data_IF_483077917644
#
_entry.id   IF_483077917644
#
_cell.length_a   1.000
_cell.length_b   1.000
_cell.length_c   1.000
_cell.angle_alpha   90.00
_cell.angle_beta   90.00
_cell.angle_gamma   90.00
#
_symmetry.space_group_name_H-M   'P 1'
#
loop_
_entity.id
_entity.type
_entity.pdbx_description
1 polymer ?
#
# COMPACT_ATOMS: atom_id res chain seq x y z
N UNK A 1 -2.51 74.47 39.19
CA UNK A 1 -2.91 73.01 39.21
C UNK A 1 -4.50 72.67 38.61
N UNK A 2 -4.71 72.26 37.79
CA UNK A 2 -6.25 71.63 37.14
C UNK A 2 -6.06 69.81 37.25
N UNK A 3 -6.68 69.15 38.21
CA UNK A 3 -7.16 67.73 37.74
C UNK A 3 -7.56 67.49 36.52
N UNK A 4 -7.58 66.64 35.91
CA UNK A 4 -8.35 66.09 35.01
C UNK A 4 -8.99 64.62 35.59
N UNK A 5 -10.05 64.45 35.98
CA UNK A 5 -10.40 63.26 36.18
C UNK A 5 -11.05 61.89 35.25
N UNK A 6 -10.30 60.85 35.22
CA UNK A 6 -10.71 59.92 34.35
C UNK A 6 -12.38 59.43 34.80
N UNK A 7 -13.22 59.43 33.61
CA UNK A 7 -14.57 58.68 33.81
C UNK A 7 -13.85 57.56 32.85
N UNK A 8 -14.51 56.11 33.46
CA UNK A 8 -14.39 55.20 32.52
C UNK A 8 -15.50 54.76 32.22
N UNK A 9 -14.86 54.71 30.81
CA UNK A 9 -16.12 54.37 29.75
C UNK A 9 -16.47 52.87 29.18
N UNK A 10 -17.32 52.39 29.84
CA UNK A 10 -18.11 50.53 29.25
C UNK A 10 -17.89 50.28 27.66
N UNK A 11 -17.37 50.21 27.46
CA UNK A 11 -16.58 49.13 26.35
C UNK A 11 -18.01 48.09 25.73
N UNK A 12 -19.18 48.58 25.28
CA UNK A 12 -19.90 47.64 24.81
C UNK A 12 -19.44 47.18 23.60
N UNK A 13 -18.73 45.79 23.19
CA UNK A 13 -18.63 45.21 22.28
C UNK A 13 -20.04 45.44 21.07
N UNK A 14 -19.62 45.17 19.71
CA UNK A 14 -20.43 45.90 19.01
C UNK A 14 -20.95 44.59 18.24
N UNK A 15 -22.32 44.46 17.95
CA UNK A 15 -22.97 43.53 18.27
C UNK A 15 -22.65 42.21 16.90
N UNK A 16 -22.01 43.08 15.79
CA UNK A 16 -21.46 41.98 14.55
C UNK A 16 -20.27 40.95 15.41
N UNK A 17 -19.81 41.20 16.64
CA UNK A 17 -18.85 40.65 16.83
C UNK A 17 -19.23 39.93 17.87
N UNK A 18 -20.57 40.11 18.87
CA UNK A 18 -21.03 39.02 19.24
C UNK A 18 -22.09 38.16 19.00
N UNK A 19 -22.75 38.47 17.67
CA UNK A 19 -23.02 37.28 16.40
C UNK A 19 -22.31 36.39 16.39
N UNK A 20 -20.90 36.94 15.56
CA UNK A 20 -20.13 35.77 15.12
C UNK A 20 -18.98 35.06 16.15
N UNK A 21 -19.29 35.50 17.55
CA UNK A 21 -18.91 34.63 18.59
C UNK A 21 -19.66 33.76 19.00
N UNK A 22 -21.27 34.04 18.67
CA UNK A 22 -21.99 33.39 19.15
C UNK A 22 -22.26 32.06 17.84
N UNK A 23 -21.96 32.60 16.71
CA UNK A 23 -21.84 31.83 15.61
C UNK A 23 -21.20 30.74 15.42
N UNK A 24 -19.37 31.40 16.30
CA UNK A 24 -18.21 30.04 15.73
C UNK A 24 -18.55 29.24 17.26
N UNK A 25 -19.24 29.83 18.55
CA UNK A 25 -19.19 28.98 19.69
C UNK A 25 -20.47 27.52 19.14
N UNK A 26 -21.47 27.62 18.57
CA UNK A 26 -22.34 27.12 17.96
C UNK A 26 -21.90 26.01 17.22
N UNK A 27 -20.84 26.10 16.07
CA UNK A 27 -20.20 25.12 15.30
C UNK A 27 -19.59 25.00 15.80
N UNK A 28 -18.44 25.23 16.65
CA UNK A 28 -17.09 24.45 17.29
C UNK A 28 -18.04 23.22 18.37
N UNK A 29 -19.09 23.64 18.87
CA UNK A 29 -19.51 23.16 20.68
C UNK A 29 -20.38 21.97 20.31
N UNK A 30 -21.28 22.27 19.03
CA UNK A 30 -22.43 21.62 19.06
C UNK A 30 -21.92 20.20 18.74
N UNK A 31 -20.84 19.88 17.75
CA UNK A 31 -20.94 18.92 17.38
C UNK A 31 -19.84 17.72 18.53
N UNK A 32 -19.25 18.78 19.32
CA UNK A 32 -18.61 18.07 20.37
C UNK A 32 -20.15 17.80 21.49
N UNK A 33 -21.00 18.42 21.76
CA UNK A 33 -22.10 18.41 22.56
C UNK A 33 -22.72 16.88 22.26
N UNK A 34 -22.73 16.81 21.02
CA UNK A 34 -23.98 15.57 20.20
C UNK A 34 -23.17 14.61 19.89
N UNK A 35 -21.85 14.72 19.82
CA UNK A 35 -20.71 13.24 20.40
C UNK A 35 -20.79 12.88 21.97
N UNK A 36 -20.76 13.81 22.80
CA UNK A 36 -20.57 13.33 24.33
C UNK A 36 -22.44 12.62 24.90
N UNK A 37 -23.37 13.73 24.35
CA UNK A 37 -24.66 13.25 24.65
C UNK A 37 -24.94 11.63 23.71
N UNK A 38 -24.46 11.08 23.00
CA UNK A 38 -24.91 9.93 22.45
C UNK A 38 -24.29 8.41 23.80
N UNK A 39 -25.71 8.49 24.27
CA UNK A 39 -25.15 7.25 25.53
C UNK A 39 -24.36 6.03 24.62
N UNK A 40 -23.24 5.58 25.55
CA UNK A 40 -22.40 4.25 24.95
C UNK A 40 -23.55 3.80 25.06
N UNK A 41 -23.43 2.77 23.61
CA UNK A 41 -24.29 1.80 23.31
C UNK A 41 -23.22 0.42 23.84
N UNK A 42 -23.80 -0.11 25.35
CA UNK A 42 -23.61 -1.27 26.18
C UNK A 42 -23.97 -2.48 25.22
N UNK A 43 -22.73 -2.91 24.25
CA UNK A 43 -23.26 -3.82 23.22
C UNK A 43 -23.75 -5.38 23.89
N UNK A 44 -24.82 -5.48 24.21
CA UNK A 44 -25.60 -6.85 24.75
C UNK A 44 -25.24 -8.00 24.22
N UNK A 45 -24.37 -8.57 24.45
CA UNK A 45 -24.13 -10.02 23.39
C UNK A 45 -25.46 -11.07 23.67
N UNK A 46 -25.94 -10.82 22.17
CA UNK A 46 -27.14 -11.75 22.09
C UNK A 46 -26.63 -12.94 22.31
N UNK A 47 -26.62 -13.86 23.56
CA UNK A 47 -26.07 -15.78 23.58
C UNK A 47 -27.07 -16.28 22.35
N UNK A 48 -26.43 -16.42 21.13
CA UNK A 48 -27.16 -17.63 20.22
C UNK A 48 -27.26 -19.10 21.15
N UNK A 49 -28.78 -19.28 21.49
CA UNK A 49 -28.62 -20.69 21.94
C UNK A 49 -28.37 -21.75 21.21
N UNK A 50 -27.64 -22.58 21.99
CA UNK A 50 -27.38 -23.95 21.06
C UNK A 50 -29.03 -24.75 21.16
N UNK A 51 -29.09 -24.44 20.13
CA UNK A 51 -30.42 -25.42 19.77
C UNK A 51 -29.95 -27.39 19.99
N UNK A 52 -30.71 -28.41 20.67
CA UNK A 52 -30.74 -29.75 20.83
C UNK A 52 -30.89 -29.77 19.77
N UNK A 53 -30.29 -31.25 19.00
CA UNK A 53 -31.42 -32.07 17.74
C UNK A 53 -31.87 -33.55 18.96
N UNK A 54 -32.85 -33.83 18.74
CA UNK A 54 -33.21 -35.31 20.10
C UNK A 54 -32.12 -36.56 18.89
N UNK A 55 -32.19 -37.69 19.81
CA UNK A 55 -31.77 -39.07 19.23
C UNK A 55 -32.56 -39.83 17.96
N UNK A 56 -31.63 -40.92 17.47
CA UNK A 56 -32.39 -41.90 17.01
C UNK A 56 -32.96 -42.19 15.63
N UNK A 57 -32.54 -42.61 15.02
CA UNK A 57 -33.26 -43.66 14.12
C UNK A 57 -31.65 -44.52 13.42
N UNK A 58 -31.96 -46.09 13.80
CA UNK A 58 -31.00 -47.03 13.04
C UNK A 58 -31.66 -47.90 12.08
N UNK A 59 -30.65 -47.89 11.18
CA UNK A 59 -30.65 -48.85 9.83
C UNK A 59 -29.52 -49.14 9.17
N UNK A 60 -29.33 -50.90 8.87
CA UNK A 60 -28.25 -51.04 8.81
C UNK A 60 -27.74 -51.51 6.84
N UNK A 61 -26.87 -51.88 7.25
CA UNK A 61 -26.10 -52.27 5.89
C UNK A 61 -25.15 -50.98 4.57
N UNK A 62 -24.12 -51.37 4.38
CA UNK A 62 -23.68 -53.02 3.85
C UNK A 62 -21.90 -52.85 4.18
N UNK A 63 -21.48 -53.91 4.70
CA UNK A 63 -19.94 -54.16 4.36
C UNK A 63 -19.48 -53.74 3.45
N UNK A 64 -17.85 -53.94 3.36
CA UNK A 64 -16.84 -54.15 2.56
C UNK A 64 -15.87 -54.32 3.19
N UNK A 65 -15.00 -54.89 3.76
CA UNK A 65 -13.49 -55.54 4.21
C UNK A 65 -12.92 -55.96 3.48
N UNK A 66 -11.76 -55.16 3.04
CA UNK A 66 -10.48 -56.02 2.67
C UNK A 66 -9.38 -55.85 3.33
N UNK A 67 -8.97 -56.80 3.81
CA UNK A 67 -7.65 -56.66 4.91
C UNK A 67 -6.02 -57.09 4.12
N UNK A 68 -5.34 -56.80 4.83
CA UNK A 68 -4.37 -57.41 4.48
C UNK A 68 -2.81 -56.06 4.10
N UNK A 69 -1.67 -55.61 4.47
CA UNK A 69 -0.61 -56.22 5.48
C UNK A 69 0.13 -54.81 5.73
N UNK A 70 1.29 -54.94 6.62
CA UNK A 70 1.56 -53.36 7.04
C UNK A 70 2.77 -54.18 6.88
N UNK A 71 4.33 -53.66 5.65
CA UNK A 71 5.62 -53.75 6.17
C UNK A 71 6.30 -53.04 4.99
N UNK A 72 6.61 -51.93 5.40
CA UNK A 72 8.43 -51.25 5.15
C UNK A 72 8.64 -50.23 6.38
N UNK A 73 9.42 -50.72 6.75
CA UNK A 73 10.91 -49.33 7.43
C UNK A 73 11.82 -48.95 6.40
N UNK A 74 12.40 -47.78 6.44
CA UNK A 74 13.71 -48.15 6.40
C UNK A 74 13.87 -46.74 7.54
N UNK A 75 15.62 -47.41 8.46
CA UNK A 75 16.03 -46.35 8.98
C UNK A 75 16.99 -45.46 8.47
N UNK A 76 17.61 -44.44 8.84
CA UNK A 76 18.40 -43.53 8.68
C UNK A 76 18.70 -42.42 9.37
N UNK A 77 19.79 -42.06 10.40
CA UNK A 77 20.17 -41.88 11.57
C UNK A 77 21.29 -41.05 11.43
N UNK A 78 21.55 -39.98 11.45
CA UNK A 78 22.28 -38.74 12.06
C UNK A 78 23.18 -38.08 11.35
N UNK A 79 23.25 -37.06 11.00
CA UNK A 79 24.82 -36.62 11.91
C UNK A 79 24.57 -34.94 12.30
N UNK A 80 25.14 -34.23 13.19
CA UNK A 80 24.98 -33.10 14.14
C UNK A 80 26.10 -32.35 13.24
N UNK A 81 25.68 -31.15 13.12
CA UNK A 81 26.93 -30.14 12.82
C UNK A 81 26.38 -28.48 14.04
N UNK A 82 27.17 -28.02 14.15
CA UNK A 82 27.27 -26.86 15.09
C UNK A 82 27.02 -25.80 14.35
N UNK A 83 26.40 -24.67 14.78
CA UNK A 83 26.33 -23.16 14.14
C UNK A 83 27.93 -21.88 14.34
N UNK A 84 27.77 -21.04 14.85
CA UNK A 84 26.78 -20.20 14.82
C UNK A 84 26.79 -19.39 13.64
N UNK A 85 26.13 -18.09 13.05
CA UNK A 85 25.24 -17.11 14.16
C UNK A 85 23.85 -16.69 13.89
N UNK A 86 22.34 -16.94 14.39
CA UNK A 86 21.72 -15.83 13.78
C UNK A 86 21.01 -14.93 14.43
N UNK A 87 21.79 -13.76 14.91
CA UNK A 87 21.10 -12.49 15.63
C UNK A 87 20.26 -11.71 14.62
N UNK A 88 19.25 -12.30 13.89
CA UNK A 88 17.91 -11.66 13.49
C UNK A 88 17.10 -11.83 14.81
N UNK A 89 17.46 -10.10 14.94
CA UNK A 89 16.20 -10.25 16.55
C UNK A 89 14.79 -10.72 16.52
N UNK A 90 14.12 -11.62 16.98
CA UNK A 90 12.99 -12.16 16.57
C UNK A 90 12.33 -11.15 17.61
N UNK A 91 11.27 -10.00 17.66
CA UNK A 91 10.52 -9.25 17.94
C UNK A 91 9.57 -10.32 18.54
N UNK A 92 9.38 -10.97 20.07
CA UNK A 92 8.61 -11.85 20.09
C UNK A 92 7.36 -10.70 20.88
N UNK A 93 6.24 -10.84 19.79
CA UNK A 93 4.83 -10.06 19.65
C UNK A 93 4.19 -11.47 20.47
N UNK A 94 4.09 -11.04 21.79
CA UNK A 94 3.07 -12.52 23.01
C UNK A 94 1.53 -12.54 22.07
N UNK A 95 1.37 -13.88 21.92
CA UNK A 95 0.02 -14.08 21.73
C UNK A 95 0.07 -14.25 19.90
N UNK A 96 0.51 -14.13 19.09
CA UNK A 96 0.94 -14.36 17.50
C UNK A 96 1.23 -15.77 17.31
N UNK A 97 0.65 -16.96 17.26
CA UNK A 97 1.13 -17.61 16.51
C UNK A 97 2.46 -17.98 15.44
N UNK A 98 3.16 -19.18 15.87
CA UNK A 98 4.33 -18.82 14.98
C UNK A 98 4.02 -19.22 13.45
N UNK A 99 3.07 -19.77 13.32
CA UNK A 99 2.47 -19.86 11.88
C UNK A 99 2.38 -18.51 11.43
N UNK A 100 2.66 -17.75 11.90
CA UNK A 100 1.96 -16.23 11.63
C UNK A 100 3.58 -15.67 11.00
N UNK A 101 5.13 -15.96 11.39
CA UNK A 101 5.78 -15.33 10.75
C UNK A 101 6.53 -15.91 9.70
N UNK A 102 5.44 -16.70 8.55
CA UNK A 102 6.09 -17.06 7.23
C UNK A 102 4.62 -17.36 6.54
N UNK A 103 4.61 -16.45 5.46
CA UNK A 103 3.55 -16.45 4.76
C UNK A 103 3.59 -17.23 3.46
N UNK A 104 2.63 -18.38 4.13
CA UNK A 104 2.57 -19.59 3.00
C UNK A 104 2.51 -19.75 1.97
N UNK A 105 2.50 -20.92 1.19
CA UNK A 105 2.70 -20.77 -0.24
C UNK A 105 1.47 -20.66 -1.08
N UNK A 106 0.32 -21.04 -0.12
CA UNK A 106 -1.28 -20.95 -0.49
C UNK A 106 -1.62 -19.40 0.15
N UNK A 107 -0.52 -18.50 0.49
CA UNK A 107 -0.84 -17.36 1.39
C UNK A 107 -0.22 -16.60 -0.26
N UNK A 108 1.17 -16.85 -0.73
CA UNK A 108 1.55 -15.70 -1.51
C UNK A 108 1.21 -16.28 -3.33
N UNK A 109 0.63 -17.28 -3.58
CA UNK A 109 0.37 -17.79 -5.21
C UNK A 109 -1.04 -18.05 -5.17
N UNK A 110 -1.82 -17.79 -4.49
CA UNK A 110 -3.43 -17.86 -5.29
C UNK A 110 -4.25 -16.62 -5.62
N UNK A 111 -5.32 -17.11 -6.03
CA UNK A 111 -6.04 -15.75 -7.08
C UNK A 111 -6.48 -14.53 -6.18
N UNK A 112 -6.25 -13.57 -6.64
CA UNK A 112 -6.87 -12.40 -6.47
C UNK A 112 -8.16 -12.56 -5.36
N UNK A 113 -8.62 -11.46 -5.00
CA UNK A 113 -9.75 -11.46 -3.70
C UNK A 113 -10.47 -10.69 -4.04
N UNK A 114 -10.09 -9.61 -5.06
CA UNK A 114 -10.88 -8.40 -5.09
C UNK A 114 -11.77 -8.31 -6.27
N UNK A 115 -12.92 -8.31 -6.30
CA UNK A 115 -13.99 -8.35 -7.58
C UNK A 115 -13.29 -7.83 -8.87
N UNK A 116 -14.21 -7.10 -9.84
CA UNK A 116 -14.23 -6.66 -10.77
C UNK A 116 -14.14 -4.87 -10.70
N UNK A 117 -13.28 -4.12 -10.22
CA UNK A 117 -13.59 -2.62 -10.72
C UNK A 117 -14.36 -1.43 -12.08
N UNK A 118 -15.45 -1.54 -11.72
CA UNK A 118 -16.17 -1.58 -12.78
C UNK A 118 -16.36 0.20 -12.84
N UNK A 119 -15.33 1.31 -11.98
CA UNK A 119 -15.38 2.34 -12.19
C UNK A 119 -14.31 3.28 -13.05
N UNK A 120 -14.44 3.24 -14.49
CA UNK A 120 -12.84 3.36 -14.80
C UNK A 120 -11.71 4.66 -14.43
N UNK A 121 -12.63 6.04 -13.89
CA UNK A 121 -12.34 6.80 -13.64
C UNK A 121 -11.33 6.82 -12.09
N UNK A 122 -12.37 5.99 -11.08
CA UNK A 122 -11.65 5.85 -9.78
C UNK A 122 -10.64 4.22 -10.20
N UNK A 123 -10.32 3.39 -11.15
CA UNK A 123 -9.71 2.55 -12.01
C UNK A 123 -8.39 3.47 -11.83
N UNK A 124 -8.39 4.66 -12.80
CA UNK A 124 -7.04 5.25 -12.95
C UNK A 124 -6.55 6.34 -12.40
N UNK A 125 -7.26 6.15 -11.28
CA UNK A 125 -6.96 6.95 -9.92
C UNK A 125 -6.07 6.08 -9.23
N UNK A 126 -6.52 4.91 -9.09
CA UNK A 126 -6.23 3.75 -8.37
C UNK A 126 -4.81 3.66 -9.04
N UNK A 127 -4.68 3.27 -10.38
CA UNK A 127 -3.50 3.50 -11.17
C UNK A 127 -2.49 4.00 -10.50
N UNK A 128 -2.96 5.42 -10.92
CA UNK A 128 -1.82 6.57 -10.76
C UNK A 128 -0.97 6.50 -9.60
N UNK A 129 -2.34 6.49 -8.31
CA UNK A 129 -1.60 6.64 -7.40
C UNK A 129 -0.38 5.22 -6.57
N UNK A 130 -1.19 4.23 -7.43
CA UNK A 130 -0.56 3.11 -7.50
C UNK A 130 0.71 3.34 -8.01
N UNK A 131 1.09 3.32 -8.85
CA UNK A 131 2.54 3.21 -9.41
C UNK A 131 3.10 4.20 -9.19
N UNK A 132 2.79 5.25 -8.52
CA UNK A 132 3.80 6.08 -7.81
C UNK A 132 4.12 5.78 -6.79
N UNK A 133 3.46 4.72 -5.60
CA UNK A 133 3.84 4.41 -4.53
C UNK A 133 4.72 3.19 -4.88
N UNK A 134 4.75 2.24 -5.62
CA UNK A 134 5.71 1.08 -6.12
C UNK A 134 7.15 1.53 -6.70
N UNK A 135 6.52 3.01 -7.45
CA UNK A 135 8.05 3.11 -8.17
C UNK A 135 9.19 3.80 -7.29
N UNK A 136 8.21 4.65 -6.38
CA UNK A 136 9.12 5.23 -5.17
C UNK A 136 9.43 4.39 -4.27
N UNK A 137 8.16 3.20 -3.87
CA UNK A 137 9.51 2.28 -3.20
C UNK A 137 10.67 1.54 -4.02
N UNK A 138 10.31 0.95 -4.95
CA UNK A 138 11.51 0.41 -5.51
C UNK A 138 13.05 1.39 -5.57
N UNK A 139 12.22 2.41 -5.87
CA UNK A 139 13.35 3.71 -6.02
C UNK A 139 14.45 4.30 -4.68
N UNK A 140 13.50 3.75 -3.34
CA UNK A 140 14.30 3.35 -2.34
C UNK A 140 14.66 2.59 -1.47
N UNK A 141 13.97 1.34 -2.11
CA UNK A 141 15.18 -0.34 -1.97
C UNK A 141 16.90 -0.17 -1.78
N UNK A 142 17.21 -1.02 -0.69
CA UNK A 142 18.86 -0.60 -0.42
C UNK A 142 19.61 -0.91 -2.07
N UNK A 143 20.73 -0.74 -2.10
CA UNK A 143 21.63 -0.59 -3.34
C UNK A 143 22.60 -2.82 -3.23
N UNK A 144 22.84 -2.81 -1.72
CA UNK A 144 22.83 -4.34 -1.57
C UNK A 144 21.86 -4.73 -0.50
N UNK A 145 21.25 -5.05 -0.62
CA UNK A 145 19.48 -5.81 0.23
C UNK A 145 19.91 -6.59 0.86
N UNK A 146 19.57 -7.62 2.27
CA UNK A 146 19.35 -8.46 2.99
C UNK A 146 18.87 -9.19 2.46
N UNK A 147 19.11 -10.78 2.35
CA UNK A 147 18.68 -12.04 2.24
C UNK A 147 16.82 -11.62 2.44
N UNK A 148 16.54 -10.83 3.46
CA UNK A 148 14.90 -10.55 4.44
C UNK A 148 14.51 -9.68 3.31
N UNK A 149 15.38 -8.90 3.01
CA UNK A 149 14.54 -7.37 2.25
C UNK A 149 14.32 -7.66 1.14
N UNK A 150 15.26 -8.94 0.62
CA UNK A 150 14.64 -9.40 -0.77
C UNK A 150 13.74 -10.31 -0.86
N UNK A 151 13.22 -11.49 0.00
CA UNK A 151 12.40 -12.15 0.16
C UNK A 151 11.19 -11.00 0.82
N UNK A 152 11.55 -10.45 1.29
CA UNK A 152 10.26 -9.17 1.65
C UNK A 152 9.45 -8.40 0.34
N UNK A 153 10.43 -8.10 -0.62
CA UNK A 153 9.81 -7.36 -1.83
C UNK A 153 10.08 -8.27 -2.49
N UNK A 154 9.87 -9.28 -2.98
CA UNK A 154 9.47 -10.56 -3.49
C UNK A 154 8.08 -10.76 -2.96
N UNK A 155 7.73 -11.43 -1.54
CA UNK A 155 6.39 -11.75 -1.10
C UNK A 155 5.36 -10.49 -1.55
N UNK A 156 6.07 -9.29 -1.33
CA UNK A 156 5.41 -8.02 -1.11
C UNK A 156 4.43 -8.28 -2.57
N UNK A 157 5.32 -8.12 -3.59
CA UNK A 157 4.61 -8.15 -5.30
C UNK A 157 3.93 -9.03 -5.34
N UNK A 158 3.75 -10.35 -4.98
CA UNK A 158 3.09 -11.82 -4.81
C UNK A 158 1.73 -11.07 -4.12
N UNK A 159 1.71 -10.67 -2.87
CA UNK A 159 0.78 -10.12 -1.76
C UNK A 159 0.16 -8.94 -2.56
N UNK A 160 0.62 -8.45 -3.10
CA UNK A 160 -0.03 -7.05 -3.93
C UNK A 160 -0.69 -7.44 -4.69
N UNK A 161 -0.32 -8.48 -5.88
CA UNK A 161 -1.20 -8.77 -7.03
C UNK A 161 -2.26 -10.00 -6.59
N UNK A 162 -2.80 -9.43 -4.99
CA UNK A 162 -3.92 -11.07 -4.49
C UNK A 162 -4.59 -10.23 -4.29
N UNK A 163 -4.05 -8.54 -3.79
CA UNK A 163 -4.88 -7.60 -2.60
C UNK A 163 -5.53 -6.86 -3.76
N UNK A 164 -5.08 -6.41 -5.16
CA UNK A 164 -4.97 -5.02 -5.85
C UNK A 164 -6.33 -4.63 -5.93
N UNK A 165 -7.50 -3.71 -5.52
CA UNK A 165 -8.73 -3.52 -5.73
C UNK A 165 -9.29 -3.56 -6.90
N UNK A 166 -8.80 -3.66 -7.84
CA UNK A 166 -8.87 -3.95 -9.17
C UNK A 166 -8.61 -5.58 -9.97
N UNK A 167 -9.70 -6.20 -9.47
CA UNK A 167 -9.66 -7.71 -9.98
C UNK A 167 -8.89 -8.16 -11.26
N UNK A 168 -9.81 -7.55 -12.02
CA UNK A 168 -8.78 -7.88 -13.42
C UNK A 168 -7.72 -7.24 -14.16
N UNK A 169 -7.35 -6.08 -13.02
CA UNK A 169 -6.06 -5.75 -12.92
C UNK A 169 -5.23 -6.25 -12.45
N UNK A 170 -5.18 -7.20 -11.01
CA UNK A 170 -4.60 -8.17 -10.47
C UNK A 170 -4.44 -9.43 -11.04
N UNK A 171 -5.74 -10.01 -11.41
CA UNK A 171 -5.68 -11.30 -12.57
C UNK A 171 -4.48 -11.12 -13.57
N UNK A 172 -3.92 -9.95 -14.76
CA UNK A 172 -3.34 -9.85 -15.51
C UNK A 172 -1.71 -9.67 -14.97
N UNK A 173 -1.89 -8.51 -14.00
CA UNK A 173 -0.35 -8.73 -12.98
C UNK A 173 0.20 -9.52 -12.77
N UNK A 174 -1.27 -10.85 -12.10
CA UNK A 174 -0.05 -12.30 -11.65
C UNK A 174 0.20 -12.98 -12.59
N UNK A 175 -0.34 -12.70 -14.45
CA UNK A 175 0.18 -13.30 -15.22
C UNK A 175 1.94 -12.75 -15.68
N UNK A 176 1.68 -11.08 -15.46
CA UNK A 176 3.21 -10.58 -15.61
C UNK A 176 4.07 -11.18 -15.24
N UNK A 177 3.73 -11.35 -13.17
CA UNK A 177 4.65 -11.54 -12.27
C UNK A 177 5.19 -12.82 -12.72
N UNK A 178 4.56 -13.61 -13.55
CA UNK A 178 4.91 -15.21 -13.82
C UNK A 178 6.04 -15.07 -15.07
N UNK A 179 5.19 -14.27 -16.29
CA UNK A 179 6.24 -13.86 -17.73
C UNK A 179 7.63 -13.00 -17.48
N UNK A 180 7.39 -12.09 -16.43
CA UNK A 180 8.50 -11.28 -15.85
C UNK A 180 8.64 -11.44 -14.33
N UNK A 181 9.39 -12.12 -13.33
CA UNK A 181 9.59 -12.10 -12.20
C UNK A 181 10.33 -10.99 -11.28
N UNK A 182 9.93 -10.76 -10.00
CA UNK A 182 10.29 -9.68 -9.33
C UNK A 182 11.79 -9.86 -9.41
N UNK A 183 12.75 -8.58 -9.89
CA UNK A 183 13.96 -8.38 -9.34
C UNK A 183 14.87 -8.05 -8.53
N UNK A 184 15.15 -8.31 -7.27
CA UNK A 184 15.75 -8.07 -5.85
C UNK A 184 16.52 -8.10 -5.70
N UNK A 185 17.37 -7.86 -6.61
CA UNK A 185 19.18 -7.88 -6.37
C UNK A 185 19.81 -6.50 -5.50
N UNK A 186 19.35 -5.47 -6.21
CA UNK A 186 19.66 -4.35 -5.42
C UNK A 186 18.14 -3.41 -6.44
N UNK A 187 18.40 -2.21 -6.01
CA UNK A 187 17.68 -0.60 -6.22
C UNK A 187 17.45 -0.48 -7.59
N UNK A 188 18.57 -0.50 -8.16
CA UNK A 188 18.26 -0.45 -9.62
C UNK A 188 17.78 -1.88 -10.56
N UNK A 189 18.35 -2.80 -9.89
CA UNK A 189 17.36 -4.02 -9.92
C UNK A 189 15.72 -4.32 -9.88
N UNK A 190 15.52 -3.63 -8.70
CA UNK A 190 14.11 -3.65 -8.35
C UNK A 190 13.71 -2.35 -9.50
N UNK A 191 13.70 -1.47 -9.48
CA UNK A 191 13.27 -0.42 -10.06
C UNK A 191 13.27 -0.31 -11.67
N UNK A 192 14.43 -1.12 -12.07
CA UNK A 192 14.56 -1.26 -13.91
C UNK A 192 12.97 -2.22 -14.14
N UNK A 193 13.08 -3.51 -13.21
CA UNK A 193 12.11 -4.27 -13.29
C UNK A 193 10.62 -3.74 -13.26
N UNK A 194 10.57 -3.15 -12.08
CA UNK A 194 9.40 -2.33 -12.27
C UNK A 194 8.78 -1.03 -13.56
N UNK A 195 9.50 -0.96 -13.68
CA UNK A 195 9.60 0.09 -15.07
C UNK A 195 9.34 -0.74 -16.33
N UNK A 196 9.84 -1.57 -16.66
CA UNK A 196 9.37 -3.12 -17.23
C UNK A 196 8.55 -3.84 -17.32
N UNK A 197 7.71 -3.76 -16.15
CA UNK A 197 6.51 -4.29 -16.40
C UNK A 197 5.67 -3.01 -15.94
N UNK A 198 5.41 -1.97 -15.59
CA UNK A 198 4.57 -0.92 -16.36
C UNK A 198 4.70 -0.69 -17.77
N UNK A 199 5.93 -0.78 -18.29
CA UNK A 199 5.68 -0.77 -19.54
C UNK A 199 5.13 -1.97 -20.69
N UNK A 200 5.07 -3.07 -19.94
CA UNK A 200 4.58 -4.18 -20.27
C UNK A 200 2.53 -3.78 -20.15
N UNK A 201 2.12 -2.95 -19.36
CA UNK A 201 0.72 -2.54 -18.81
C UNK A 201 0.68 -1.19 -19.88
N UNK A 202 1.74 -0.27 -19.89
CA UNK A 202 1.48 0.48 -21.01
C UNK A 202 0.83 0.22 -22.63
N UNK A 203 1.86 -1.20 -23.11
CA UNK A 203 1.54 -1.77 -24.44
C UNK A 203 0.51 -1.86 -24.35
N UNK A 204 0.09 -3.06 -23.74
CA UNK A 204 -1.78 -3.63 -23.11
C UNK A 204 -2.23 -2.38 -23.21
N UNK A 205 -1.93 -1.20 -23.03
CA UNK A 205 -3.37 -0.44 -22.45
C UNK A 205 -3.37 0.60 -24.12
N UNK A 206 -2.52 0.59 -24.89
CA UNK A 206 -1.85 1.67 -25.90
C UNK A 206 -1.40 2.66 -25.84
N UNK A 207 -0.60 2.67 -24.45
CA UNK A 207 0.49 3.52 -24.22
C UNK A 207 1.48 3.63 -24.92
N UNK A 208 2.48 4.96 -24.85
CA UNK A 208 3.75 4.91 -24.95
C UNK A 208 4.90 4.72 -24.18
N UNK A 209 5.43 3.89 -24.50
CA UNK A 209 6.57 3.54 -23.78
C UNK A 209 7.86 4.29 -22.90
N UNK A 210 7.27 4.23 -20.92
CA UNK A 210 8.29 5.04 -20.71
C UNK A 210 9.71 4.42 -20.58
N UNK A 211 10.33 5.65 -20.68
CA UNK A 211 11.90 5.44 -21.11
C UNK A 211 12.88 5.81 -19.65
N UNK A 212 13.32 4.13 -19.34
CA UNK A 212 13.36 3.86 -17.87
C UNK A 212 14.54 4.37 -17.09
N UNK A 213 15.29 4.76 -17.92
CA UNK A 213 16.55 6.27 -17.75
C UNK A 213 16.08 6.85 -16.87
N UNK A 214 15.06 7.42 -17.20
CA UNK A 214 14.21 8.49 -16.50
C UNK A 214 13.62 8.75 -15.29
N UNK A 215 13.77 7.27 -14.22
CA UNK A 215 12.83 7.12 -13.51
C UNK A 215 13.37 8.37 -12.66
N UNK A 216 14.58 8.84 -11.80
CA UNK A 216 14.98 9.89 -11.06
C UNK A 216 14.73 11.47 -11.48
N UNK A 217 14.29 11.31 -12.32
CA UNK A 217 13.49 12.64 -12.95
C UNK A 217 11.91 12.48 -12.80
N UNK A 218 11.48 11.81 -13.32
CA UNK A 218 10.24 11.46 -13.08
C UNK A 218 9.26 11.27 -11.69
N UNK A 219 9.81 10.41 -11.03
CA UNK A 219 9.75 9.75 -9.44
C UNK A 219 10.95 10.45 -8.84
N UNK A 220 10.47 11.50 -7.97
CA UNK A 220 11.09 11.87 -6.20
C UNK A 220 10.76 10.19 -5.77
N UNK A 221 12.39 10.15 -5.01
CA UNK A 221 12.23 8.90 -4.39
C UNK A 221 12.23 9.85 -2.97
N UNK A 222 12.21 11.17 -2.53
CA UNK A 222 11.92 11.81 -0.91
C UNK A 222 13.64 11.61 -0.66
N UNK A 223 14.43 11.35 -1.63
CA UNK A 223 16.10 10.60 -0.62
C UNK A 223 16.94 12.34 -0.09
N UNK A 224 16.17 13.35 -0.22
CA UNK A 224 16.67 14.42 -0.27
C UNK A 224 17.91 14.87 -1.31
N UNK A 225 18.49 16.47 -0.93
CA UNK A 225 19.66 16.75 -1.97
C UNK A 225 20.69 15.66 -2.01
N UNK A 226 21.75 15.52 -3.52
CA UNK A 226 22.91 14.69 -3.45
C UNK A 226 23.69 15.19 -2.21
N UNK A 227 24.05 13.77 -1.05
CA UNK A 227 25.41 14.48 -0.23
C UNK A 227 26.36 14.82 -1.27
N UNK A 228 26.57 16.39 -0.90
CA UNK A 228 28.03 16.35 -1.51
C UNK A 228 29.41 16.07 -0.51
N UNK A 229 29.40 14.30 -0.37
CA UNK A 229 30.57 13.79 -0.21
C UNK A 229 30.85 12.44 -1.43
N UNK A 230 31.63 11.92 -1.95
CA UNK A 230 33.23 12.72 -2.24
C UNK A 230 33.26 12.16 -4.17
N UNK A 231 34.57 12.89 -4.26
CA UNK A 231 35.03 12.29 -6.04
C UNK A 231 34.98 11.51 -6.35
N UNK A 232 34.02 11.30 -7.40
CA UNK A 232 34.83 9.90 -7.93
C UNK A 232 35.65 10.29 -9.13
N UNK A 233 36.68 9.35 -8.92
CA UNK A 233 38.11 9.24 -9.57
C UNK A 233 37.42 9.53 -11.37
N UNK A 234 38.08 10.66 -12.20
CA UNK A 234 37.73 10.99 -12.99
C UNK A 234 38.85 10.10 -14.16
N UNK A 235 38.27 8.62 -14.24
CA UNK A 235 39.07 7.64 -15.37
C UNK A 235 38.14 6.56 -15.66
N UNK A 236 36.81 6.86 -16.27
CA UNK A 236 35.80 5.89 -16.80
C UNK A 236 34.76 6.53 -17.93
N UNK A 237 34.90 8.08 -17.76
CA UNK A 237 34.61 8.66 -18.93
C UNK A 237 35.14 8.30 -20.36
N UNK A 238 34.47 8.16 -21.38
CA UNK A 238 34.77 8.23 -22.72
C UNK A 238 34.61 10.24 -23.54
N UNK A 239 35.09 10.25 -23.86
CA UNK A 239 34.65 11.72 -24.41
C UNK A 239 34.32 11.43 -25.59
N UNK A 240 32.85 11.58 -25.98
CA UNK A 240 32.47 11.38 -26.98
C UNK A 240 30.58 12.02 -27.01
N UNK A 241 30.21 12.32 -25.80
CA UNK A 241 28.74 12.81 -25.70
C UNK A 241 28.58 14.32 -24.85
N UNK A 242 29.47 15.48 -25.70
CA UNK A 242 29.05 16.74 -25.20
C UNK A 242 28.89 17.76 -26.60
N UNK A 243 28.60 17.61 -27.14
CA UNK A 243 27.63 18.30 -28.20
C UNK A 243 26.62 17.59 -28.82
N UNK A 244 25.24 17.78 -28.14
CA UNK A 244 23.39 17.28 -28.48
C UNK A 244 22.31 18.02 -27.51
N UNK A 245 22.38 19.48 -27.19
CA UNK A 245 21.34 20.10 -26.69
C UNK A 245 20.97 21.51 -27.86
N UNK A 246 20.20 20.80 -28.39
CA UNK A 246 19.10 21.35 -29.49
C UNK A 246 17.86 20.94 -29.50
N UNK A 247 16.77 21.59 -29.05
CA UNK A 247 15.46 21.85 -29.15
C UNK A 247 14.92 20.25 -29.28
N UNK A 248 14.13 20.27 -27.35
CA UNK A 248 13.08 19.28 -27.78
C UNK A 248 11.67 19.58 -27.02
N UNK A 249 10.40 19.89 -27.23
CA UNK A 249 9.80 20.39 -26.84
C UNK A 249 8.68 19.23 -26.86
N UNK A 250 8.80 18.74 -25.57
CA UNK A 250 8.01 17.40 -25.60
C UNK A 250 6.59 17.78 -24.43
N UNK A 251 5.81 17.33 -25.16
CA UNK A 251 4.28 17.79 -24.24
C UNK A 251 4.41 16.77 -23.02
N UNK A 252 3.57 17.48 -22.25
CA UNK A 252 3.76 16.95 -20.53
C UNK A 252 2.57 15.94 -20.66
N UNK A 253 3.35 14.66 -20.99
CA UNK A 253 2.44 13.17 -20.58
C UNK A 253 2.13 13.18 -18.81
N UNK A 254 1.04 13.29 -18.60
CA UNK A 254 0.99 12.48 -16.83
C UNK A 254 1.54 11.50 -16.63
N UNK A 255 3.18 10.91 -16.22
CA UNK A 255 3.38 10.32 -16.03
C UNK A 255 3.33 9.67 -14.36
N UNK A 256 3.03 10.94 -13.71
CA UNK A 256 3.24 10.99 -12.40
C UNK A 256 2.52 12.52 -11.37
N UNK A 257 2.09 13.66 -12.06
CA UNK A 257 1.88 14.73 -11.21
C UNK A 257 1.00 15.10 -10.83
N UNK A 258 0.52 13.74 -9.43
CA UNK A 258 0.08 14.17 -8.73
C UNK A 258 -0.39 15.05 -7.77
N UNK A 259 -0.49 16.58 -7.74
CA UNK A 259 0.82 17.34 -6.90
C UNK A 259 0.06 19.09 -6.92
N UNK A 260 -0.65 19.37 -7.76
CA UNK A 260 -1.36 20.28 -7.53
C UNK A 260 -3.28 20.73 -8.13
N UNK A 261 -3.64 21.53 -7.01
CA UNK A 261 -5.29 21.74 -7.92
C UNK A 261 -6.15 20.62 -7.43
N UNK A 262 -6.29 20.09 -6.45
CA UNK A 262 -7.47 19.32 -5.92
C UNK A 262 -8.34 20.43 -5.39
N UNK A 263 -9.52 21.11 -5.89
CA UNK A 263 -10.57 21.56 -5.34
C UNK A 263 -11.64 21.02 -5.27
N UNK A 264 -12.58 20.71 -4.23
CA UNK A 264 -14.05 19.64 -4.09
C UNK A 264 -14.80 20.77 -4.73
N UNK A 265 -15.19 20.49 -6.14
CA UNK A 265 -16.50 21.43 -6.43
C UNK A 265 -17.86 20.15 -6.16
N UNK A 266 -18.57 20.38 -5.00
CA UNK A 266 -20.03 20.03 -4.90
C UNK A 266 -20.86 20.35 -5.63
N UNK A 267 -21.43 19.36 -6.13
CA UNK A 267 -22.62 19.32 -7.43
C UNK A 267 -23.73 20.25 -7.11
N UNK A 268 -23.66 21.01 -7.64
CA UNK A 268 -24.93 21.59 -8.18
C UNK A 268 -26.49 20.97 -8.45
N UNK A 269 -27.39 20.83 -7.07
CA UNK A 269 -29.00 20.64 -7.39
C UNK A 269 -29.22 20.98 -9.10
N UNK A 270 -30.14 20.49 -9.49
CA UNK A 270 -31.28 20.27 -10.58
C UNK A 270 -32.27 22.11 -10.07
N UNK A 271 -32.29 22.69 -10.38
CA UNK A 271 -33.60 23.65 -10.57
C UNK A 271 -34.09 23.22 -12.36
N UNK A 272 -35.57 22.94 -11.68
CA UNK A 272 -36.03 22.80 -12.97
C UNK A 272 -37.05 24.71 -13.24
N UNK A 273 -37.42 24.67 -14.80
CA UNK A 273 -37.93 25.59 -15.21
C UNK A 273 -38.52 25.67 -16.93
#
# INVERSE_FOLDING_TARGET
MRSNSSSCGSTFLPPRFVQLFLLAALVLLLPSWLYLSRPAQSGALASLRLGSLPDGAHTASQLAILHLNPSARPTAQGSQGSGPDDSAGKAFVPGLPAAVLQASQGTLYGKPIMAKLGNESAKAELGRATWKFLHTMTLRFPDEPSASDREALLSFFHLFSRLYPCGECAEHFQQLLRDLPPQTSSRLAAAGWLCAAHNRVNARLGKAEFPCDKLDETYDCGCGPPKKTSKVPPTLIHPEEADAKANHSQGSEDWGEGGKDYVPHRGGRPLGG
#
